data_IF_762459719954
#
_entry.id   IF_762459719954
#
_cell.length_a   1.000
_cell.length_b   1.000
_cell.length_c   1.000
_cell.angle_alpha   90.00
_cell.angle_beta   90.00
_cell.angle_gamma   90.00
#
_symmetry.space_group_name_H-M   'P 1'
#
loop_
_entity.id
_entity.type
_entity.pdbx_description
1 polymer ?
#
# COMPACT_ATOMS: atom_id res chain seq x y z
N UNK A 1 0.69 -9.16 6.92
CA UNK A 1 1.64 -10.22 7.72
C UNK A 1 3.27 -9.11 7.97
N UNK A 2 3.22 -9.36 8.99
CA UNK A 2 4.58 -7.99 9.51
C UNK A 2 5.54 -9.11 9.19
N UNK A 3 6.89 -8.68 8.83
CA UNK A 3 8.02 -9.12 8.45
C UNK A 3 8.59 -10.56 9.51
N UNK A 4 8.16 -10.01 10.60
CA UNK A 4 8.82 -10.85 11.67
C UNK A 4 7.99 -12.27 12.13
N UNK A 5 6.94 -11.67 11.53
CA UNK A 5 5.65 -13.60 11.37
C UNK A 5 6.07 -14.64 9.97
N UNK A 6 6.52 -13.57 8.77
CA UNK A 6 7.16 -14.82 7.79
C UNK A 6 7.28 -15.93 8.09
N UNK A 7 6.72 -16.71 7.77
CA UNK A 7 7.02 -18.34 7.95
C UNK A 7 8.41 -18.51 7.13
N UNK A 8 9.19 -19.27 8.39
CA UNK A 8 10.48 -19.79 8.05
C UNK A 8 11.02 -20.65 6.75
N UNK A 9 9.99 -20.98 5.93
CA UNK A 9 10.48 -21.40 4.36
C UNK A 9 10.45 -19.74 3.61
N UNK A 10 9.93 -19.08 3.81
CA UNK A 10 9.81 -17.29 3.14
C UNK A 10 11.02 -16.65 3.65
N UNK A 11 11.18 -16.92 4.92
CA UNK A 11 12.64 -16.12 5.59
C UNK A 11 14.11 -16.74 4.98
N UNK A 12 13.99 -18.17 5.18
CA UNK A 12 14.77 -18.86 4.68
C UNK A 12 15.51 -19.25 3.28
N UNK A 13 14.23 -19.19 2.40
CA UNK A 13 14.40 -18.98 0.64
C UNK A 13 15.08 -17.86 0.54
N UNK A 14 15.62 -17.84 -0.74
CA UNK A 14 16.05 -17.18 -2.25
C UNK A 14 14.18 -15.81 -2.60
N UNK A 15 13.47 -16.46 -2.01
CA UNK A 15 12.18 -15.73 -2.60
C UNK A 15 12.43 -14.04 -2.30
N UNK A 16 12.82 -13.04 -3.50
CA UNK A 16 12.32 -12.04 -3.40
C UNK A 16 11.02 -11.19 -2.93
N UNK A 17 11.33 -9.72 -2.62
CA UNK A 17 9.86 -9.60 -1.92
C UNK A 17 9.47 -8.26 -2.30
N UNK A 18 8.32 -7.90 -2.61
CA UNK A 18 8.56 -5.64 -2.78
C UNK A 18 7.43 -5.79 -1.66
N UNK A 19 7.73 -4.63 -0.83
CA UNK A 19 7.42 -4.20 -0.14
C UNK A 19 7.02 -2.76 -0.43
N UNK A 20 5.67 -2.07 -0.46
CA UNK A 20 5.17 -0.89 -0.86
C UNK A 20 4.18 -0.24 0.38
N UNK A 21 4.97 1.19 1.37
CA UNK A 21 4.28 1.84 2.23
C UNK A 21 3.97 3.28 1.50
N UNK A 22 2.83 3.68 2.47
CA UNK A 22 2.02 5.18 2.47
C UNK A 22 1.20 5.36 3.36
N UNK A 23 1.72 7.33 3.26
CA UNK A 23 1.42 7.55 4.03
C UNK A 23 0.20 7.36 5.22
N UNK A 24 0.29 7.75 6.23
CA UNK A 24 -0.45 6.67 7.52
C UNK A 24 -1.88 7.47 7.23
N UNK A 25 -1.42 8.44 7.20
CA UNK A 25 -3.57 9.42 7.30
C UNK A 25 -3.94 8.45 6.41
N UNK A 26 -3.78 8.66 5.01
CA UNK A 26 -4.32 8.53 3.95
C UNK A 26 -4.48 6.96 3.48
N UNK A 27 -3.75 6.37 4.68
CA UNK A 27 -3.76 4.51 4.83
C UNK A 27 -4.70 4.29 5.71
N UNK A 28 -5.19 5.24 6.72
CA UNK A 28 -5.97 4.96 7.25
C UNK A 28 -7.51 5.33 6.60
N UNK A 29 -7.21 6.34 6.32
CA UNK A 29 -8.79 6.61 5.05
C UNK A 29 -9.19 5.55 3.88
N UNK A 30 -8.05 5.31 3.30
CA UNK A 30 -8.46 4.22 2.39
C UNK A 30 -8.89 2.96 2.88
N UNK A 31 -8.46 2.32 4.84
CA UNK A 31 -8.64 1.52 5.33
C UNK A 31 -10.37 1.38 6.26
N UNK A 32 -10.40 2.50 6.83
CA UNK A 32 -11.42 3.46 7.35
C UNK A 32 -12.84 2.96 5.88
N UNK A 33 -12.24 3.52 4.93
CA UNK A 33 -13.59 3.29 3.76
C UNK A 33 -14.12 2.01 3.10
N UNK A 34 -12.59 1.36 3.35
CA UNK A 34 -12.59 -0.40 2.54
C UNK A 34 -13.74 -1.07 3.44
N UNK A 35 -13.33 -0.70 4.65
CA UNK A 35 -14.12 -1.77 5.61
C UNK A 35 -15.36 -1.27 5.82
N UNK A 36 -15.66 -0.14 5.56
CA UNK A 36 -17.32 0.41 5.38
C UNK A 36 -18.14 -0.62 4.25
N UNK A 37 -17.43 -0.79 3.26
CA UNK A 37 -17.94 -1.51 2.43
C UNK A 37 -18.03 -3.00 2.49
N UNK A 38 -17.40 -3.66 3.49
CA UNK A 38 -17.85 -5.28 4.21
C UNK A 38 -18.43 -5.31 3.78
N UNK A 39 -19.14 -6.67 3.28
CA UNK A 39 -20.40 -7.25 3.53
C UNK A 39 -20.30 -8.51 5.01
N UNK A 40 -20.71 -7.61 6.03
CA UNK A 40 -20.34 -7.92 7.37
C UNK A 40 -21.70 -8.39 8.27
N UNK A 41 -22.08 -9.33 9.03
CA UNK A 41 -23.01 -8.96 10.14
C UNK A 41 -22.79 -8.72 11.06
N UNK A 42 -21.84 -8.22 11.45
CA UNK A 42 -21.00 -7.86 12.58
C UNK A 42 -21.44 -6.20 13.05
N UNK A 43 -22.57 -5.80 12.40
CA UNK A 43 -22.47 -4.32 12.51
C UNK A 43 -22.07 -3.47 12.19
N UNK A 44 -22.67 -1.96 12.23
CA UNK A 44 -21.86 -0.93 11.67
C UNK A 44 -20.41 -0.49 12.59
N UNK A 45 -19.23 -0.07 11.43
CA UNK A 45 -17.76 0.42 12.33
C UNK A 45 -18.68 1.88 13.27
N UNK A 46 -17.71 1.87 14.18
CA UNK A 46 -17.45 2.69 15.08
C UNK A 46 -17.22 4.40 14.23
N UNK A 47 -17.49 5.64 15.07
CA UNK A 47 -16.65 6.80 14.83
C UNK A 47 -15.42 6.91 14.08
N UNK A 48 -15.49 7.56 13.02
CA UNK A 48 -13.78 8.17 12.34
C UNK A 48 -12.93 7.99 13.09
N UNK A 49 -13.45 8.81 14.42
CA UNK A 49 -12.81 9.27 15.57
C UNK A 49 -12.25 8.18 16.57
N UNK A 50 -12.89 7.46 16.51
CA UNK A 50 -12.38 6.37 17.28
C UNK A 50 -11.88 5.33 16.73
N UNK A 51 -12.42 5.37 15.43
CA UNK A 51 -11.14 3.99 14.45
C UNK A 51 -10.17 4.76 14.30
N UNK A 52 -9.93 6.01 13.94
CA UNK A 52 -8.42 6.98 14.18
C UNK A 52 -7.64 6.52 15.60
N UNK A 53 -8.30 6.96 16.43
CA UNK A 53 -7.38 6.67 17.96
C UNK A 53 -6.97 5.10 17.94
N UNK A 54 -7.70 4.07 17.88
CA UNK A 54 -7.84 3.08 17.94
C UNK A 54 -6.28 2.79 16.80
N UNK A 55 -6.13 2.85 15.39
CA UNK A 55 -5.36 2.95 14.30
C UNK A 55 -3.84 3.71 14.71
N UNK A 56 -4.49 4.75 15.69
CA UNK A 56 -3.11 5.45 16.29
C UNK A 56 -2.12 4.61 17.25
N UNK A 57 -2.95 3.85 18.11
CA UNK A 57 -3.04 2.83 19.29
C UNK A 57 -2.37 1.64 18.46
N UNK A 58 -1.95 1.53 17.33
CA UNK A 58 -1.95 0.53 16.69
C UNK A 58 -2.83 -0.98 16.89
N UNK A 59 -3.87 -0.41 16.83
CA UNK A 59 -5.23 -1.39 17.05
C UNK A 59 -5.72 -1.24 15.79
N UNK A 60 -5.22 -2.20 15.22
CA UNK A 60 -5.70 -2.16 14.11
C UNK A 60 -5.12 -3.56 13.03
N UNK A 61 -6.28 -4.40 11.88
CA UNK A 61 -5.60 -5.18 11.06
C UNK A 61 -4.42 -5.00 10.77
N UNK A 62 -3.66 -6.36 11.11
CA UNK A 62 -2.36 -6.77 10.80
C UNK A 62 -1.29 -5.01 11.05
N UNK A 63 -1.65 -4.60 12.16
CA UNK A 63 -1.25 -3.16 13.29
C UNK A 63 -0.35 -3.90 14.53
N UNK A 64 0.31 -2.56 14.85
CA UNK A 64 0.50 -1.40 14.53
C UNK A 64 0.96 -1.42 12.81
N UNK A 65 0.39 -0.28 12.40
CA UNK A 65 1.22 0.09 10.97
C UNK A 65 2.63 0.50 10.67
N UNK A 66 2.73 1.39 11.59
CA UNK A 66 4.48 2.02 11.48
C UNK A 66 5.01 0.93 12.18
N UNK A 67 4.71 -0.12 12.65
CA UNK A 67 5.70 -1.32 13.03
C UNK A 67 5.99 -2.13 11.93
N UNK A 68 5.18 -2.08 11.05
CA UNK A 68 4.67 -3.03 9.99
C UNK A 68 5.93 -2.51 8.65
N UNK A 69 6.03 -1.03 9.14
CA UNK A 69 6.53 -0.42 7.96
C UNK A 69 7.92 -0.65 8.39
N UNK A 70 7.93 -0.94 9.65
CA UNK A 70 9.74 -0.44 10.05
C UNK A 70 10.19 -1.67 10.21
N UNK A 71 9.43 -2.65 10.04
CA UNK A 71 9.84 -4.11 10.47
C UNK A 71 10.57 -4.63 8.71
N UNK A 72 9.58 -4.07 7.67
CA UNK A 72 10.35 -4.12 6.06
C UNK A 72 11.18 -3.23 5.72
N UNK A 73 11.17 -1.95 6.44
CA UNK A 73 12.49 -1.22 6.19
C UNK A 73 14.10 -1.81 6.97
N UNK A 74 13.87 -2.15 7.55
CA UNK A 74 14.90 -3.04 8.56
C UNK A 74 15.68 -4.20 8.18
N UNK A 75 14.68 -4.78 7.70
CA UNK A 75 14.61 -6.17 6.73
C UNK A 75 15.59 -5.66 5.17
N UNK A 76 15.08 -4.90 4.72
CA UNK A 76 15.70 -4.12 3.45
C UNK A 76 17.05 -3.65 3.79
N UNK A 77 17.18 -2.79 4.63
CA UNK A 77 18.69 -2.25 4.91
C UNK A 77 19.46 -3.33 5.09
N UNK A 78 18.62 -4.52 5.91
CA UNK A 78 19.92 -5.43 5.91
C UNK A 78 19.86 -6.30 4.52
N UNK A 79 19.21 -6.87 3.81
CA UNK A 79 19.62 -7.09 2.39
C UNK A 79 18.61 -6.60 1.28
N UNK A 80 18.86 -5.58 0.87
CA UNK A 80 18.14 -4.83 -0.37
C UNK A 80 18.05 -5.37 -1.53
N UNK A 81 18.97 -6.51 -2.04
CA UNK A 81 18.97 -7.33 -2.80
C UNK A 81 17.69 -8.16 -3.45
N UNK A 82 17.35 -8.45 -1.63
CA UNK A 82 15.88 -9.28 -1.93
C UNK A 82 15.05 -8.75 -1.40
N UNK A 83 14.30 -7.46 -1.12
CA UNK A 83 13.89 -6.91 -0.66
C UNK A 83 13.30 -5.48 -1.32
N UNK A 84 12.92 -5.44 -2.86
CA UNK A 84 12.51 -3.87 -3.09
C UNK A 84 11.74 -3.44 -2.45
N UNK A 85 11.85 -1.99 -2.05
CA UNK A 85 11.18 -1.19 -0.61
C UNK A 85 11.15 0.08 -1.59
N UNK A 86 9.37 0.39 -1.85
CA UNK A 86 8.42 1.41 -2.65
C UNK A 86 7.76 2.05 -1.62
N UNK A 87 7.40 3.97 -2.52
CA UNK A 87 6.48 4.52 -1.48
C UNK A 87 5.45 4.45 -2.79
N UNK A 88 4.32 4.67 -2.10
CA UNK A 88 2.91 5.18 -2.92
C UNK A 88 2.72 5.93 -3.72
N UNK A 89 3.25 6.77 -2.87
CA UNK A 89 3.17 8.39 -3.28
C UNK A 89 4.33 8.82 -4.15
N UNK A 90 5.40 8.22 -4.28
CA UNK A 90 6.29 8.46 -5.37
C UNK A 90 6.50 7.76 -6.67
N UNK A 91 5.89 6.33 -6.77
CA UNK A 91 5.57 5.36 -7.71
C UNK A 91 3.87 6.11 -8.31
N UNK A 92 3.27 6.68 -7.28
CA UNK A 92 1.87 7.41 -8.12
C UNK A 92 2.47 8.23 -9.22
N UNK A 93 3.70 9.35 -8.46
CA UNK A 93 3.71 10.58 -9.21
C UNK A 93 4.46 10.22 -10.30
N UNK A 94 5.75 9.16 -10.05
CA UNK A 94 6.34 8.70 -11.40
C UNK A 94 6.48 7.53 -11.45
N UNK A 95 5.38 6.77 -12.07
CA UNK A 95 5.33 5.28 -12.27
C UNK A 95 6.41 4.48 -13.05
N UNK A 96 7.10 5.28 -14.34
CA UNK A 96 7.97 4.77 -15.26
C UNK A 96 9.47 4.22 -14.67
N UNK A 97 9.85 5.21 -13.76
CA UNK A 97 11.81 4.32 -13.23
C UNK A 97 11.33 3.19 -12.31
N UNK A 98 9.79 2.90 -11.63
CA UNK A 98 9.94 2.27 -10.27
C UNK A 98 9.42 1.18 -11.17
N UNK A 99 8.49 0.73 -11.70
CA UNK A 99 7.78 0.00 -12.53
C UNK A 99 8.84 -0.92 -13.62
N UNK A 100 10.20 -0.01 -14.17
CA UNK A 100 11.22 -0.44 -14.77
C UNK A 100 12.23 -1.39 -13.80
N UNK A 101 12.55 -0.87 -12.56
CA UNK A 101 12.96 -1.06 -11.23
C UNK A 101 12.36 -2.43 -10.68
N UNK A 102 11.04 -1.85 -10.82
CA UNK A 102 10.54 -3.75 -10.22
C UNK A 102 10.86 -4.54 -11.50
N UNK A 103 10.74 -4.57 -12.60
CA UNK A 103 10.81 -5.48 -13.75
C UNK A 103 12.00 -6.09 -13.76
N UNK A 104 13.81 -5.02 -13.48
CA UNK A 104 14.35 -5.69 -13.18
C UNK A 104 14.60 -6.86 -11.82
N UNK A 105 14.21 -6.02 -11.08
CA UNK A 105 14.14 -6.71 -9.59
C UNK A 105 13.54 -8.00 -9.74
N UNK A 106 12.28 -8.03 -10.60
CA UNK A 106 11.56 -9.43 -10.39
C UNK A 106 12.25 -10.65 -11.74
N UNK A 107 13.65 -9.93 -12.12
CA UNK A 107 14.26 -10.59 -13.40
C UNK A 107 14.16 -10.80 -14.96
N UNK A 108 12.66 -9.90 -15.09
CA UNK A 108 12.10 -9.46 -16.11
C UNK A 108 12.70 -7.93 -16.50
N UNK A 109 13.81 -7.64 -16.47
CA UNK A 109 13.91 -6.11 -17.11
C UNK A 109 13.48 -5.79 -18.61
N UNK A 110 13.18 -4.67 -18.82
CA UNK A 110 12.69 -4.36 -20.38
C UNK A 110 13.74 -4.05 -20.89
N UNK A 111 13.83 -4.48 -22.07
CA UNK A 111 14.82 -4.78 -23.19
C UNK A 111 14.74 -3.63 -23.81
N UNK A 112 15.87 -2.49 -24.36
CA UNK A 112 15.83 -1.58 -25.36
C UNK A 112 14.83 -1.01 -26.51
N UNK A 113 14.49 -2.13 -27.00
CA UNK A 113 13.70 -2.86 -27.87
C UNK A 113 12.45 -2.31 -27.24
N UNK A 114 11.95 -2.99 -25.76
CA UNK A 114 10.65 -2.51 -25.27
C UNK A 114 10.63 -1.79 -25.01
N UNK A 115 11.73 -0.83 -24.77
CA UNK A 115 11.58 0.66 -24.26
C UNK A 115 11.58 1.46 -24.75
N UNK A 116 12.21 0.86 -25.78
CA UNK A 116 11.71 2.24 -27.84
C UNK A 116 10.30 1.98 -28.17
N UNK A 117 9.54 0.87 -27.88
CA UNK A 117 8.70 0.61 -28.80
C UNK A 117 7.50 0.66 -27.26
N UNK A 118 7.76 1.59 -26.17
CA UNK A 118 6.81 1.89 -25.50
C UNK A 118 6.18 0.88 -24.02
N UNK A 119 7.06 0.04 -24.19
CA UNK A 119 6.13 -0.67 -23.71
C UNK A 119 5.89 -0.62 -21.88
N UNK A 120 6.74 0.01 -21.66
CA UNK A 120 6.69 0.18 -19.99
C UNK A 120 5.49 1.15 -20.03
N UNK A 121 5.07 2.38 -20.52
CA UNK A 121 3.81 2.98 -20.65
C UNK A 121 2.82 2.23 -21.17
N UNK A 122 2.54 1.03 -21.74
CA UNK A 122 1.78 0.47 -21.81
C UNK A 122 1.20 -0.72 -20.99
N UNK A 123 1.75 -1.04 -20.06
CA UNK A 123 2.44 -1.49 -19.16
C UNK A 123 1.51 -0.81 -17.96
N UNK A 124 2.71 0.33 -17.95
CA UNK A 124 1.45 1.59 -16.51
C UNK A 124 0.47 2.03 -16.98
N UNK A 125 0.16 2.08 -18.28
CA UNK A 125 -1.51 2.01 -18.61
C UNK A 125 -1.94 1.32 -18.05
N UNK A 126 -2.10 0.01 -18.60
CA UNK A 126 -3.08 -1.41 -18.13
C UNK A 126 -3.49 -1.15 -17.05
N UNK A 127 -2.00 -1.29 -16.27
CA UNK A 127 -2.16 -1.17 -14.43
C UNK A 127 -2.66 0.36 -13.79
N UNK A 128 -2.90 0.91 -14.29
CA UNK A 128 -3.47 2.11 -14.33
C UNK A 128 -4.96 2.32 -13.17
N UNK A 129 -4.71 3.22 -12.58
CA UNK A 129 -5.76 3.22 -11.38
C UNK A 129 -7.39 3.74 -12.59
N UNK A 130 -7.11 4.52 -13.39
CA UNK A 130 -7.91 4.43 -14.20
C UNK A 130 -8.53 3.91 -15.26
N UNK A 131 -7.67 2.94 -15.33
CA UNK A 131 -7.72 2.12 -16.25
C UNK A 131 -8.39 0.75 -15.70
N UNK A 132 -7.47 0.28 -14.52
CA UNK A 132 -8.11 -0.88 -13.79
C UNK A 132 -9.81 -0.44 -13.21
N UNK A 133 -9.82 0.78 -12.58
CA UNK A 133 -11.43 1.17 -12.24
C UNK A 133 -12.41 0.74 -13.36
N UNK A 134 -12.04 1.44 -14.35
CA UNK A 134 -13.36 1.01 -15.53
C UNK A 134 -13.48 0.16 -15.78
N UNK A 135 -12.73 -1.05 -16.06
CA UNK A 135 -13.13 -2.25 -16.23
C UNK A 135 -14.90 -3.03 -15.95
N UNK A 136 -15.14 -3.14 -16.86
CA UNK A 136 -15.97 -4.07 -16.74
C UNK A 136 -16.46 -5.49 -15.57
N UNK A 137 -15.49 -6.04 -15.02
CA UNK A 137 -15.20 -7.21 -14.07
C UNK A 137 -14.80 -6.02 -12.61
N UNK A 138 -14.71 -5.04 -12.62
CA UNK A 138 -14.82 -4.05 -11.68
C UNK A 138 -15.91 -2.41 -10.95
N UNK A 139 -16.81 -2.89 -12.33
CA UNK A 139 -17.94 -2.14 -12.23
C UNK A 139 -19.35 -2.33 -11.02
N UNK A 140 -20.07 -1.95 -10.06
CA UNK A 140 -21.27 -2.49 -9.62
C UNK A 140 -21.02 -3.18 -8.71
N UNK A 141 -21.87 -4.31 -8.59
CA UNK A 141 -21.68 -5.52 -7.44
C UNK A 141 -21.06 -6.61 -7.80
N UNK A 142 -20.01 -6.57 -9.07
CA UNK A 142 -19.46 -7.69 -9.71
C UNK A 142 -18.46 -8.10 -8.71
N UNK A 143 -18.27 -9.78 -8.45
CA UNK A 143 -17.48 -10.20 -7.49
C UNK A 143 -16.29 -11.09 -8.58
N UNK A 144 -14.97 -11.62 -7.45
CA UNK A 144 -14.45 -12.39 -7.70
C UNK A 144 -14.44 -13.78 -8.42
N UNK A 145 -13.95 -14.13 -9.58
CA UNK A 145 -15.12 -15.88 -9.43
C UNK A 145 -14.31 -16.86 -9.01
N UNK A 146 -13.24 -16.59 -8.62
CA UNK A 146 -12.54 -17.82 -7.67
C UNK A 146 -12.33 -17.96 -6.24
N UNK A 147 -13.03 -17.28 -5.56
CA UNK A 147 -13.45 -17.70 -4.24
C UNK A 147 -14.25 -16.64 -4.13
N UNK A 148 -15.32 -16.66 -2.61
CA UNK A 148 -16.18 -15.93 -2.20
C UNK A 148 -15.46 -14.87 -1.35
N UNK A 149 -15.99 -13.81 -1.88
CA UNK A 149 -15.20 -12.14 -1.16
C UNK A 149 -16.37 -11.40 -0.03
N UNK A 150 -16.05 -10.92 0.66
CA UNK A 150 -16.93 -10.03 1.59
C UNK A 150 -16.97 -8.55 0.88
N UNK A 151 -16.73 -8.48 -0.44
CA UNK A 151 -16.17 -7.18 -1.33
C UNK A 151 -16.52 -7.16 -2.46
N UNK A 152 -16.95 -6.72 -3.27
CA UNK A 152 -17.08 -6.19 -4.59
C UNK A 152 -16.09 -5.86 -5.34
N UNK A 153 -15.57 -6.19 -6.41
CA UNK A 153 -14.38 -6.11 -7.41
C UNK A 153 -14.51 -3.98 -7.24
N UNK A 154 -15.65 -3.46 -7.00
CA UNK A 154 -15.74 -1.94 -7.22
C UNK A 154 -15.29 -1.30 -6.00
N UNK A 155 -14.94 -2.36 -4.55
CA UNK A 155 -14.15 -1.55 -3.39
C UNK A 155 -13.27 -1.28 -3.47
N UNK A 156 -12.07 -2.44 -4.58
CA UNK A 156 -10.74 -1.81 -4.37
C UNK A 156 -10.46 -0.22 -4.99
N UNK A 157 -11.46 0.15 -6.04
CA UNK A 157 -10.95 1.39 -6.76
C UNK A 157 -11.92 2.52 -6.04
N UNK A 158 -11.54 2.97 -5.49
CA UNK A 158 -12.43 4.35 -4.29
C UNK A 158 -11.95 5.62 -5.22
N UNK A 159 -10.75 6.32 -4.89
CA UNK A 159 -10.19 7.19 -5.34
C UNK A 159 -8.79 7.63 -6.05
N UNK A 160 -8.07 6.81 -5.67
CA UNK A 160 -6.77 6.47 -6.34
C UNK A 160 -5.57 7.73 -6.06
N UNK A 161 -6.12 8.85 -5.21
CA UNK A 161 -5.17 9.91 -4.95
C UNK A 161 -4.55 10.05 -3.91
N UNK A 162 -3.48 10.84 -3.50
CA UNK A 162 -2.69 11.02 -2.81
C UNK A 162 -3.12 12.44 -1.80
N UNK A 163 -3.22 12.50 -0.70
CA UNK A 163 -3.48 13.29 0.19
C UNK A 163 -5.36 13.67 0.49
N UNK A 164 -5.85 12.41 -0.07
CA UNK A 164 -7.20 12.68 0.25
C UNK A 164 -7.94 13.08 2.13
N UNK A 165 -7.07 12.29 2.86
CA UNK A 165 -7.17 12.61 3.74
C UNK A 165 -7.01 13.47 4.57
N UNK A 166 -7.14 14.52 3.87
CA UNK A 166 -7.54 16.46 4.58
C UNK A 166 -9.08 16.65 4.50
N UNK A 167 -10.07 15.62 3.48
CA UNK A 167 -11.51 15.87 3.02
C UNK A 167 -11.91 15.09 4.35
N UNK A 168 -11.11 14.42 5.34
CA UNK A 168 -11.59 13.50 6.73
C UNK A 168 -11.36 13.60 7.58
N UNK A 169 -9.81 14.29 8.04
CA UNK A 169 -9.01 14.24 9.19
C UNK A 169 -8.96 15.69 9.34
N UNK A 170 -9.40 15.75 10.98
CA UNK A 170 -8.98 17.50 11.25
C UNK A 170 -7.51 17.75 11.69
N UNK A 171 -6.81 18.92 11.42
CA UNK A 171 -5.93 19.52 11.64
C UNK A 171 -4.99 18.66 12.97
N UNK A 172 -5.82 18.61 13.82
CA UNK A 172 -5.72 17.86 15.24
C UNK A 172 -5.16 16.55 15.02
N UNK A 173 -6.07 15.70 14.36
CA UNK A 173 -5.70 14.18 14.22
C UNK A 173 -4.48 14.01 13.40
N UNK A 174 -4.25 14.56 11.60
CA UNK A 174 -3.54 14.73 11.17
C UNK A 174 -2.01 14.74 11.96
N UNK A 175 -1.64 16.09 12.46
CA UNK A 175 -0.47 16.07 13.81
C UNK A 175 -0.32 15.09 14.60
N UNK A 176 -1.19 14.87 15.12
CA UNK A 176 -0.94 13.39 16.52
C UNK A 176 -0.55 11.80 15.09
N UNK A 177 -0.93 12.56 13.70
CA UNK A 177 -0.29 11.04 13.17
C UNK A 177 1.26 11.24 12.73
N UNK A 178 1.22 12.23 12.21
CA UNK A 178 2.40 12.90 11.77
C UNK A 178 3.41 12.64 12.96
N UNK A 179 3.36 13.52 14.30
CA UNK A 179 4.00 12.92 15.64
C UNK A 179 4.30 11.51 15.78
N UNK A 180 3.52 11.02 15.63
CA UNK A 180 3.57 9.20 16.13
C UNK A 180 4.59 8.73 15.01
N UNK A 181 4.25 9.33 13.23
CA UNK A 181 5.58 8.97 12.66
C UNK A 181 6.55 9.26 12.65
N UNK A 182 6.71 10.47 12.59
CA UNK A 182 8.10 10.93 13.27
C UNK A 182 9.00 10.97 14.21
N UNK A 183 8.41 10.34 15.33
CA UNK A 183 8.72 9.69 16.28
C UNK A 183 9.37 8.18 16.47
N UNK A 184 8.46 7.74 15.95
CA UNK A 184 8.57 5.98 15.12
C UNK A 184 10.00 6.13 14.28
N UNK A 185 9.71 6.77 13.10
CA UNK A 185 11.25 6.95 12.27
C UNK A 185 11.74 7.48 12.14
N UNK A 186 12.24 8.36 13.25
CA UNK A 186 13.64 9.34 13.64
C UNK A 186 14.31 8.33 14.00
N UNK A 187 15.69 8.79 13.21
CA UNK A 187 16.77 7.71 13.18
C UNK A 187 17.05 6.85 12.34
N UNK A 188 16.12 6.23 11.74
CA UNK A 188 15.64 5.14 10.94
C UNK A 188 16.43 5.21 9.79
N UNK A 189 16.68 6.46 8.81
CA UNK A 189 16.55 6.75 7.40
C UNK A 189 15.54 6.74 7.01
N UNK A 190 14.11 6.05 7.20
CA UNK A 190 13.10 5.83 6.61
C UNK A 190 12.66 7.69 5.81
N UNK A 191 12.55 8.40 7.06
CA UNK A 191 11.82 9.93 6.63
C UNK A 191 12.39 10.77 5.51
N UNK A 192 13.95 10.16 5.24
CA UNK A 192 14.96 10.54 4.35
C UNK A 192 15.41 10.35 3.22
N UNK A 193 15.17 8.35 2.88
CA UNK A 193 15.47 7.35 1.96
C UNK A 193 14.21 6.94 1.48
N UNK A 194 13.20 6.66 2.37
CA UNK A 194 12.12 5.86 2.33
C UNK A 194 11.42 5.96 0.95
N UNK A 195 11.98 7.11 0.15
CA UNK A 195 11.02 7.46 -1.00
C UNK A 195 10.80 6.19 -2.15
#
# INVERSE_FOLDING_TARGET
MPHDFLPDSVVKSDCKMVYMWRDPKDTFISFWSFIQRQRSTRGPLSSLEECFDMFCQGISGEGPYLDHVLGYWKAHQENPDKILFLKYETVRADPLPYVKRLAEFMGYGFTDEEKKNGVVEKVVNLCSFETMKNLEANKGDKEREDHPSPYTNSTYFRKGKTGDWVNYLTPEMAARMDGIMEEKFKGTGLLENGE
#
